data_IF_356985743449
#
_entry.id   IF_356985743449
#
_cell.length_a   1.000
_cell.length_b   1.000
_cell.length_c   1.000
_cell.angle_alpha   90.00
_cell.angle_beta   90.00
_cell.angle_gamma   90.00
#
_symmetry.space_group_name_H-M   'P 1'
#
loop_
_entity.id
_entity.type
_entity.pdbx_description
1 polymer ?
#
# COMPACT_ATOMS: atom_id res chain seq x y z
N UNK A 1 13.84 8.59 -10.44
CA UNK A 1 12.51 7.83 -9.75
C UNK A 1 12.35 6.86 -10.40
N UNK A 2 12.08 6.19 -9.16
CA UNK A 2 11.31 4.41 -9.05
C UNK A 2 9.82 4.29 -10.01
N UNK A 3 9.45 3.14 -10.33
CA UNK A 3 8.37 2.66 -10.27
C UNK A 3 7.55 2.69 -9.61
N UNK A 4 7.56 2.87 -8.40
CA UNK A 4 6.68 3.44 -7.25
C UNK A 4 6.76 4.46 -6.58
N UNK A 5 7.90 5.63 -7.00
CA UNK A 5 7.82 6.85 -6.63
C UNK A 5 6.82 7.58 -7.74
N UNK A 6 7.06 7.49 -8.57
CA UNK A 6 6.05 7.44 -10.17
C UNK A 6 5.41 7.68 -9.88
N UNK A 7 4.35 6.40 -9.47
CA UNK A 7 3.21 6.27 -8.91
C UNK A 7 3.06 6.84 -8.15
N UNK A 8 3.26 7.24 -7.38
CA UNK A 8 3.01 7.28 -6.08
C UNK A 8 3.01 9.55 -6.29
N UNK A 9 3.88 9.84 -7.18
CA UNK A 9 3.37 11.39 -7.43
C UNK A 9 2.41 11.86 -8.50
N UNK A 10 2.05 10.80 -9.34
CA UNK A 10 0.71 10.48 -10.26
C UNK A 10 -0.57 10.84 -9.26
N UNK A 11 -0.66 9.73 -8.53
CA UNK A 11 -2.02 9.74 -7.87
C UNK A 11 -1.61 11.01 -6.97
N UNK A 12 -0.77 11.81 -5.83
CA UNK A 12 -1.15 12.76 -5.54
C UNK A 12 -1.83 13.86 -6.04
N UNK A 13 -0.91 14.18 -7.25
CA UNK A 13 -1.38 15.41 -8.43
C UNK A 13 -2.65 15.11 -9.21
N UNK A 14 -3.40 14.18 -8.62
CA UNK A 14 -4.19 13.58 -9.89
C UNK A 14 -5.71 14.90 -10.13
N UNK A 15 -5.74 15.66 -8.80
CA UNK A 15 -6.89 17.02 -9.31
C UNK A 15 -6.36 17.85 -10.73
N UNK A 16 -6.87 18.21 -11.15
CA UNK A 16 -7.15 19.35 -12.32
C UNK A 16 -6.46 21.07 -11.50
N UNK A 17 -6.55 21.03 -10.24
CA UNK A 17 -6.41 22.01 -9.67
C UNK A 17 -5.23 21.75 -8.85
N UNK A 18 -4.51 20.67 -9.17
CA UNK A 18 -3.39 19.96 -8.27
C UNK A 18 -3.68 19.35 -5.91
N UNK A 19 -5.27 19.39 -6.14
CA UNK A 19 -5.37 19.31 -5.02
C UNK A 19 -4.96 17.09 -4.66
N UNK A 20 -4.62 16.93 -3.71
CA UNK A 20 -4.62 15.45 -3.18
C UNK A 20 -6.07 15.18 -3.19
N UNK A 21 -6.54 14.28 -4.36
CA UNK A 21 -8.15 13.88 -3.82
C UNK A 21 -8.07 12.39 -2.76
N UNK A 22 -8.74 13.15 -2.56
CA UNK A 22 -8.80 12.64 -0.77
C UNK A 22 -9.45 10.85 -0.86
N UNK A 23 -8.74 10.09 -0.23
CA UNK A 23 -9.68 8.77 -0.24
C UNK A 23 -8.92 7.52 -1.64
N UNK A 24 -7.98 8.30 -2.39
CA UNK A 24 -7.51 7.68 -3.32
C UNK A 24 -6.37 6.47 -2.54
N UNK A 25 -5.67 5.68 -3.39
CA UNK A 25 -5.07 4.64 -3.48
C UNK A 25 -3.57 4.91 -3.65
N UNK A 26 -2.84 5.50 -2.26
CA UNK A 26 -1.27 6.10 -2.78
C UNK A 26 -0.22 5.04 -2.13
N UNK A 27 0.07 4.70 -3.30
CA UNK A 27 0.87 3.44 -3.12
C UNK A 27 2.49 3.63 -1.86
N UNK A 28 2.62 2.69 -1.56
CA UNK A 28 4.43 2.56 -0.32
C UNK A 28 5.14 2.34 -0.93
N UNK A 29 6.03 3.11 -1.05
CA UNK A 29 7.21 2.45 -1.17
C UNK A 29 8.46 2.48 -0.32
N UNK A 30 9.45 1.78 -0.57
CA UNK A 30 10.52 1.97 0.81
C UNK A 30 11.48 2.73 0.54
N UNK A 31 12.67 2.79 1.25
CA UNK A 31 13.84 3.50 1.40
C UNK A 31 14.56 3.95 -0.02
N UNK A 32 14.85 2.43 -0.68
CA UNK A 32 15.12 2.13 -2.17
C UNK A 32 13.79 2.63 -3.47
N UNK A 33 13.01 3.08 -2.72
CA UNK A 33 11.93 3.45 -3.65
C UNK A 33 11.10 1.88 -4.38
N UNK A 34 11.33 1.14 -3.85
CA UNK A 34 10.71 -0.41 -4.60
C UNK A 34 9.21 -0.55 -3.69
N UNK A 35 8.58 -0.88 -4.31
CA UNK A 35 7.05 -1.29 -3.99
C UNK A 35 7.56 -2.33 -2.79
N UNK A 36 6.57 -1.92 -1.14
CA UNK A 36 6.53 -2.56 -0.53
C UNK A 36 5.68 -3.59 -0.60
N UNK A 37 5.86 -4.87 -0.31
CA UNK A 37 5.36 -6.09 -0.60
C UNK A 37 4.01 -6.09 -0.57
N UNK A 38 3.43 -5.68 1.30
CA UNK A 38 1.97 -5.09 1.69
C UNK A 38 1.68 -3.33 1.48
N UNK A 39 0.88 -3.62 0.82
CA UNK A 39 0.28 -2.52 0.24
C UNK A 39 -1.22 -2.31 0.84
N UNK A 40 -1.41 -1.29 1.47
CA UNK A 40 -2.64 -1.21 2.62
C UNK A 40 -3.37 -0.01 1.55
N UNK A 41 -4.73 0.46 1.23
CA UNK A 41 -5.39 1.57 1.24
C UNK A 41 -5.72 2.10 2.53
N UNK A 42 -5.49 3.10 2.99
CA UNK A 42 -5.43 4.06 4.18
C UNK A 42 -6.95 4.49 4.10
N UNK A 43 -7.59 4.55 3.19
CA UNK A 43 -9.08 5.20 3.60
C UNK A 43 -10.18 3.93 3.07
N UNK A 44 -9.70 2.80 2.94
CA UNK A 44 -10.34 2.08 2.73
C UNK A 44 -10.49 0.86 3.67
N UNK A 45 -9.26 1.18 4.23
CA UNK A 45 -8.53 0.18 5.24
C UNK A 45 -8.28 -1.46 4.77
N UNK A 46 -8.36 -1.75 3.21
CA UNK A 46 -7.81 -2.83 2.81
C UNK A 46 -6.15 -3.03 2.79
N UNK A 47 -6.08 -4.39 2.51
CA UNK A 47 -4.14 -4.29 2.38
C UNK A 47 -4.25 -5.57 1.67
N UNK A 48 -3.43 -5.75 0.47
CA UNK A 48 -2.91 -6.79 -0.57
C UNK A 48 -1.42 -7.10 -0.95
N UNK A 49 -1.33 -7.92 -1.55
CA UNK A 49 -0.01 -8.02 -1.32
C UNK A 49 0.25 -7.89 -2.82
N UNK A 50 1.58 -6.99 -2.93
CA UNK A 50 2.37 -6.97 -4.79
C UNK A 50 3.66 -7.53 -5.19
N UNK A 51 3.85 -7.47 -6.09
CA UNK A 51 4.80 -8.05 -6.62
C UNK A 51 5.86 -6.52 -7.04
N UNK A 52 7.04 -6.62 -7.57
CA UNK A 52 7.94 -5.60 -7.77
C UNK A 52 7.31 -4.50 -8.80
N UNK A 53 6.57 -4.77 -9.60
CA UNK A 53 5.78 -3.77 -10.43
C UNK A 53 4.16 -3.04 -9.43
N UNK A 54 4.48 -3.95 -8.47
CA UNK A 54 3.13 -2.95 -7.88
C UNK A 54 1.98 -3.39 -8.21
N UNK A 55 1.87 -4.99 -8.39
CA UNK A 55 0.45 -5.44 -9.18
C UNK A 55 -0.07 -6.11 -8.13
N UNK A 56 -1.38 -6.07 -8.30
CA UNK A 56 -1.90 -7.48 -6.79
C UNK A 56 -1.57 -8.54 -7.04
N UNK A 57 -1.36 -9.44 -6.27
CA UNK A 57 -0.91 -10.80 -6.17
C UNK A 57 -2.55 -11.71 -5.99
N UNK A 58 -3.14 -12.20 -6.74
CA UNK A 58 -4.54 -12.64 -6.39
C UNK A 58 -4.65 -13.39 -5.17
N UNK A 59 -6.05 -13.08 -4.46
CA UNK A 59 -6.22 -13.95 -3.55
C UNK A 59 -5.71 -13.45 -1.82
N UNK A 60 -4.92 -12.15 -1.92
CA UNK A 60 -4.28 -11.56 -0.99
C UNK A 60 -5.08 -10.21 -0.65
N UNK A 61 -5.85 -10.05 -0.85
CA UNK A 61 -6.67 -9.00 -0.37
C UNK A 61 -7.04 -9.10 0.80
N UNK A 62 -7.03 -8.36 1.82
CA UNK A 62 -7.61 -8.60 3.43
C UNK A 62 -8.61 -7.22 3.49
N UNK A 63 -9.57 -7.88 4.03
CA UNK A 63 -10.92 -6.60 4.49
C UNK A 63 -10.56 -6.23 5.85
N UNK A 64 -11.25 -4.46 5.99
CA UNK A 64 -10.33 -3.88 7.03
C UNK A 64 -10.56 -4.36 8.32
N UNK A 65 -10.20 -4.43 9.44
CA UNK A 65 -10.28 -5.47 10.79
C UNK A 65 -9.88 -6.96 10.26
N UNK A 66 -9.73 -7.17 9.20
CA UNK A 66 -8.39 -9.08 9.44
C UNK A 66 -7.31 -8.42 8.99
N UNK A 67 -6.27 -9.83 9.46
CA UNK A 67 -5.46 -9.43 9.49
C UNK A 67 -4.36 -9.65 8.47
N UNK A 68 -3.50 -8.92 8.12
CA UNK A 68 -3.11 -8.90 6.62
C UNK A 68 -2.30 -10.56 6.01
N UNK A 69 -2.05 -11.12 4.71
CA UNK A 69 -1.08 -11.88 5.07
C UNK A 69 0.12 -11.77 4.71
N UNK A 70 1.03 -12.69 5.01
CA UNK A 70 2.90 -12.72 4.93
C UNK A 70 2.90 -12.42 3.59
N UNK A 71 3.45 -11.57 2.96
CA UNK A 71 3.71 -11.58 1.71
C UNK A 71 5.58 -12.03 1.50
N UNK A 72 5.74 -12.31 1.59
CA UNK A 72 7.49 -12.93 1.56
C UNK A 72 6.87 -14.62 2.29
N UNK A 73 5.94 -14.99 2.99
CA UNK A 73 5.19 -16.28 3.34
C UNK A 73 4.30 -16.42 2.45
N UNK A 74 3.58 -17.21 1.40
CA UNK A 74 2.05 -17.00 0.74
C UNK A 74 1.85 -18.85 1.82
N UNK A 75 1.00 -18.00 2.35
CA UNK A 75 -0.02 -19.18 3.70
C UNK A 75 0.22 -18.73 5.06
N UNK A 76 1.09 -17.79 5.33
CA UNK A 76 1.04 -17.18 7.18
C UNK A 76 -0.08 -16.18 7.52
N UNK A 77 -1.20 -15.73 8.38
CA UNK A 77 -1.43 -14.61 8.65
C UNK A 77 -0.70 -14.03 9.54
N UNK A 78 0.20 -12.33 9.21
CA UNK A 78 0.55 -11.75 9.98
C UNK A 78 -0.41 -10.80 10.46
N UNK A 79 -0.48 -10.98 12.14
CA UNK A 79 -0.96 -9.84 13.06
C UNK A 79 -0.58 -8.56 12.76
N UNK A 80 -1.99 -7.79 12.92
CA UNK A 80 -1.74 -6.50 13.14
C UNK A 80 -0.99 -5.31 12.80
N UNK A 81 0.11 -5.67 13.84
CA UNK A 81 1.27 -4.46 14.50
C UNK A 81 2.08 -4.40 13.57
N UNK A 82 2.20 -4.87 12.08
CA UNK A 82 3.02 -4.04 11.28
C UNK A 82 2.55 -2.84 10.32
N UNK A 83 0.94 -2.94 10.41
CA UNK A 83 0.25 -1.69 9.00
C UNK A 83 0.16 -0.14 9.93
N UNK A 84 -0.13 -0.19 11.91
CA UNK A 84 0.12 1.04 12.41
C UNK A 84 1.23 1.59 12.02
N UNK A 85 2.09 2.04 11.97
CA UNK A 85 3.71 2.21 11.74
C UNK A 85 3.93 3.93 10.84
N UNK A 86 2.65 3.53 9.85
CA UNK A 86 3.05 4.73 9.04
C UNK A 86 1.51 5.59 9.03
N UNK A 87 0.83 5.54 10.10
CA UNK A 87 -0.38 6.65 9.91
C UNK A 87 -0.49 7.14 11.64
N UNK A 88 0.32 7.10 12.32
CA UNK A 88 0.70 8.09 13.38
C UNK A 88 2.67 8.58 13.64
N UNK A 89 2.18 10.00 12.50
CA UNK A 89 2.65 11.15 13.22
C UNK A 89 2.74 11.70 14.45
N UNK A 90 3.95 10.74 15.26
CA UNK A 90 4.09 11.52 16.29
C UNK A 90 5.94 11.84 16.37
#
# INVERSE_FOLDING_TARGET
LTHCEHHRGRVQTSSPEGHPVVGVYVPQCDDHGQYIPLQCHGSTGHCWCVDNTGQERPGTRTAPGTPSVDCDKPGERVSFLRCWCLFLNL
#
